data_IF_409330519612
#
_entry.id   IF_409330519612
#
_cell.length_a   1.000
_cell.length_b   1.000
_cell.length_c   1.000
_cell.angle_alpha   90.00
_cell.angle_beta   90.00
_cell.angle_gamma   90.00
#
_symmetry.space_group_name_H-M   'P 1'
#
loop_
_entity.id
_entity.type
_entity.pdbx_description
1 polymer ?
#
# COMPACT_ATOMS: atom_id res chain seq x y z
N UNK A 1 -74.03 -30.79 33.32
CA UNK A 1 -73.50 -29.11 34.01
C UNK A 1 -72.18 -28.59 33.49
N UNK A 2 -71.54 -29.12 32.52
CA UNK A 2 -70.75 -28.43 31.85
C UNK A 2 -71.22 -27.19 30.74
N UNK A 3 -72.28 -27.64 30.30
CA UNK A 3 -73.09 -27.09 28.68
C UNK A 3 -73.89 -25.63 29.90
N UNK A 4 -74.32 -25.75 30.99
CA UNK A 4 -74.85 -24.44 30.99
C UNK A 4 -73.31 -23.59 31.98
N UNK A 5 -72.77 -24.05 32.18
CA UNK A 5 -71.49 -23.02 32.89
C UNK A 5 -70.67 -22.73 31.60
N UNK A 6 -70.58 -23.30 30.45
CA UNK A 6 -69.70 -22.52 29.43
C UNK A 6 -70.61 -21.54 28.77
N UNK A 7 -72.18 -22.03 28.79
CA UNK A 7 -72.79 -20.69 28.02
C UNK A 7 -72.59 -19.45 28.75
N UNK A 8 -73.03 -20.01 30.12
CA UNK A 8 -72.89 -18.54 31.22
C UNK A 8 -70.93 -17.65 31.06
N UNK A 9 -70.36 -18.41 30.70
CA UNK A 9 -69.20 -18.04 30.86
C UNK A 9 -68.35 -17.56 29.33
N UNK A 10 -68.75 -17.95 28.21
CA UNK A 10 -69.07 -17.99 27.07
C UNK A 10 -67.36 -16.87 26.78
N UNK A 11 -67.59 -15.82 26.97
CA UNK A 11 -66.94 -14.57 26.60
C UNK A 11 -65.37 -15.04 27.37
N UNK A 12 -65.51 -14.92 28.52
CA UNK A 12 -64.03 -15.33 29.26
C UNK A 12 -63.51 -16.85 28.78
N UNK A 13 -64.32 -17.29 28.24
CA UNK A 13 -63.60 -18.98 27.69
C UNK A 13 -62.72 -18.63 26.41
N UNK A 14 -63.88 -17.62 25.79
CA UNK A 14 -62.90 -17.22 24.19
C UNK A 14 -61.95 -15.83 24.56
N UNK A 15 -61.74 -15.24 25.17
CA UNK A 15 -60.80 -14.46 25.94
C UNK A 15 -59.41 -15.04 26.25
N UNK A 16 -59.91 -15.90 27.22
CA UNK A 16 -58.65 -17.62 27.64
C UNK A 16 -57.72 -17.67 26.89
N UNK A 17 -58.55 -18.56 25.34
CA UNK A 17 -58.17 -19.07 24.30
C UNK A 17 -57.76 -18.39 23.42
N UNK A 18 -58.31 -16.80 23.50
CA UNK A 18 -57.07 -15.44 22.72
C UNK A 18 -56.06 -15.24 23.16
N UNK A 19 -56.02 -15.52 24.62
CA UNK A 19 -54.92 -14.94 25.12
C UNK A 19 -53.80 -16.17 25.62
N UNK A 20 -54.46 -17.14 25.30
CA UNK A 20 -53.35 -18.44 25.16
C UNK A 20 -52.36 -18.55 23.78
N UNK A 21 -53.74 -18.42 22.43
CA UNK A 21 -53.14 -18.43 21.39
C UNK A 21 -52.14 -17.14 20.80
N UNK A 22 -52.61 -16.02 21.82
CA UNK A 22 -51.35 -14.89 21.43
C UNK A 22 -50.07 -15.47 22.17
N UNK A 23 -49.71 -15.85 23.40
CA UNK A 23 -49.02 -16.51 23.96
C UNK A 23 -48.21 -17.70 23.55
N UNK A 24 -48.26 -18.59 22.84
CA UNK A 24 -48.03 -19.44 21.86
C UNK A 24 -47.67 -18.90 20.68
N UNK A 25 -47.81 -17.87 20.23
CA UNK A 25 -47.19 -17.14 19.04
C UNK A 25 -45.74 -16.48 19.59
N UNK A 26 -46.00 -15.89 20.53
CA UNK A 26 -44.67 -14.89 20.97
C UNK A 26 -43.36 -15.72 21.01
N UNK A 27 -44.21 -16.92 21.93
CA UNK A 27 -43.50 -18.28 22.58
C UNK A 27 -42.62 -18.51 21.54
N UNK A 28 -42.81 -18.82 20.21
CA UNK A 28 -43.00 -19.35 19.25
C UNK A 28 -41.64 -18.33 18.60
N UNK A 29 -42.50 -17.10 18.15
CA UNK A 29 -41.43 -15.97 17.73
C UNK A 29 -39.84 -15.51 18.62
N UNK A 30 -40.05 -15.47 19.88
CA UNK A 30 -39.07 -15.56 20.78
C UNK A 30 -37.72 -16.97 20.14
N UNK A 31 -38.40 -17.89 20.49
CA UNK A 31 -37.67 -19.07 20.17
C UNK A 31 -36.33 -18.88 18.85
N UNK A 32 -37.17 -18.75 17.84
CA UNK A 32 -37.56 -18.60 16.48
C UNK A 32 -36.13 -17.07 16.29
N UNK A 33 -36.56 -16.51 16.91
CA UNK A 33 -35.69 -15.11 17.16
C UNK A 33 -34.01 -15.44 17.96
N UNK A 34 -34.53 -15.83 19.29
CA UNK A 34 -33.20 -16.64 19.97
C UNK A 34 -32.38 -17.32 18.88
N UNK A 35 -32.22 -18.02 17.98
CA UNK A 35 -31.66 -19.04 17.31
C UNK A 35 -31.51 -18.33 16.18
N UNK A 36 -32.08 -17.59 15.48
CA UNK A 36 -31.74 -16.24 14.18
C UNK A 36 -30.29 -16.00 14.85
N UNK A 37 -30.61 -14.53 16.16
CA UNK A 37 -29.37 -14.01 16.75
C UNK A 37 -28.10 -15.05 17.06
N UNK A 38 -28.37 -16.20 17.43
CA UNK A 38 -27.10 -16.84 18.05
C UNK A 38 -26.64 -17.43 16.14
N UNK A 39 -27.38 -17.60 15.39
CA UNK A 39 -26.77 -18.35 13.71
C UNK A 39 -25.80 -17.18 13.51
N UNK A 40 -26.81 -15.18 13.64
CA UNK A 40 -26.03 -14.10 12.72
C UNK A 40 -25.03 -13.85 13.74
N UNK A 41 -24.67 -13.98 15.01
CA UNK A 41 -23.95 -13.89 15.93
C UNK A 41 -22.40 -14.79 15.89
N UNK A 42 -22.38 -16.16 15.52
CA UNK A 42 -21.35 -16.92 14.99
C UNK A 42 -21.45 -16.38 14.04
N UNK A 43 -22.23 -16.10 12.97
CA UNK A 43 -21.33 -15.67 11.05
C UNK A 43 -20.69 -14.15 11.40
N UNK A 44 -21.22 -13.13 12.02
CA UNK A 44 -20.71 -12.05 12.30
C UNK A 44 -19.24 -12.03 13.28
N UNK A 45 -19.46 -13.01 13.62
CA UNK A 45 -17.62 -13.21 14.53
C UNK A 45 -16.75 -13.66 13.48
N UNK A 46 -17.24 -14.67 12.96
CA UNK A 46 -16.44 -15.06 12.08
C UNK A 46 -15.87 -14.40 10.68
N UNK A 47 -16.91 -13.68 10.32
CA UNK A 47 -16.62 -12.59 9.09
C UNK A 47 -15.75 -11.70 9.68
N UNK A 48 -15.64 -11.37 11.13
CA UNK A 48 -15.09 -10.09 11.56
C UNK A 48 -13.60 -10.73 11.76
N UNK A 49 -13.10 -11.85 12.14
CA UNK A 49 -12.21 -12.63 11.98
C UNK A 49 -11.11 -12.77 10.69
N UNK A 50 -12.16 -13.31 9.86
CA UNK A 50 -11.85 -13.00 8.31
C UNK A 50 -10.98 -11.45 8.32
N UNK A 51 -11.74 -10.52 8.16
CA UNK A 51 -11.87 -9.39 7.98
C UNK A 51 -10.43 -8.64 8.65
N UNK A 52 -10.00 -8.92 9.88
CA UNK A 52 -9.41 -8.24 11.15
C UNK A 52 -7.98 -9.46 10.08
N UNK A 53 -8.15 -10.67 10.01
CA UNK A 53 -6.52 -11.16 9.14
C UNK A 53 -6.41 -10.82 8.22
N UNK A 54 -7.11 -10.37 7.09
CA UNK A 54 -6.49 -9.77 6.13
C UNK A 54 -6.12 -8.47 5.78
N UNK A 55 -6.82 -7.51 7.15
CA UNK A 55 -6.31 -6.55 7.02
C UNK A 55 -5.15 -6.30 7.78
N UNK A 56 -4.90 -7.06 8.70
CA UNK A 56 -3.58 -7.66 9.01
C UNK A 56 -2.53 -7.85 8.54
N UNK A 57 -2.85 -8.81 7.52
CA UNK A 57 -1.87 -9.46 6.71
C UNK A 57 -1.52 -8.26 5.41
N UNK A 58 -2.69 -7.46 5.21
CA UNK A 58 -2.31 -6.37 3.91
C UNK A 58 -1.51 -5.50 4.46
N UNK A 59 -1.49 -5.51 6.22
CA UNK A 59 -0.84 -4.13 6.86
C UNK A 59 0.60 -4.63 6.76
N UNK A 60 0.64 -5.80 7.33
CA UNK A 60 2.15 -6.69 7.39
C UNK A 60 3.40 -6.46 6.19
N UNK A 61 2.14 -7.23 4.89
CA UNK A 61 2.64 -6.67 3.40
C UNK A 61 2.85 -5.17 2.71
N UNK A 62 2.23 -4.44 3.23
CA UNK A 62 3.08 -3.27 3.14
C UNK A 62 4.18 -2.63 3.96
N UNK A 63 3.91 -3.03 5.12
CA UNK A 63 5.20 -2.66 5.96
C UNK A 63 6.48 -2.96 5.44
N UNK A 64 6.52 -4.70 4.88
CA UNK A 64 7.21 -4.74 3.94
C UNK A 64 7.77 -4.78 3.39
N UNK A 65 7.18 -4.02 2.31
CA UNK A 65 7.01 -3.07 1.22
C UNK A 65 7.81 -1.94 1.50
N UNK A 66 6.99 -1.04 2.27
CA UNK A 66 7.40 -0.10 2.66
C UNK A 66 9.07 0.09 3.23
N UNK A 67 9.70 -1.01 3.94
CA UNK A 67 10.77 -1.24 4.60
C UNK A 67 12.13 -1.33 3.35
N UNK A 68 11.54 -2.56 2.15
CA UNK A 68 12.43 -2.45 1.00
C UNK A 68 12.50 -1.01 0.17
N UNK A 69 11.50 -0.13 0.46
CA UNK A 69 11.17 1.20 -0.22
C UNK A 69 12.07 1.96 0.23
N UNK A 70 12.46 1.98 1.64
CA UNK A 70 13.00 3.15 2.56
C UNK A 70 14.68 2.36 2.16
N UNK A 71 15.03 1.27 2.08
CA UNK A 71 16.21 0.58 2.24
C UNK A 71 16.37 0.67 0.37
N UNK A 72 15.73 0.87 -0.19
CA UNK A 72 16.11 1.24 -1.84
C UNK A 72 16.11 2.67 -1.99
N UNK A 73 15.62 3.61 -1.44
CA UNK A 73 15.90 5.21 -1.75
C UNK A 73 16.77 5.61 -0.97
N UNK A 74 17.50 5.04 0.50
CA UNK A 74 18.59 5.21 1.00
C UNK A 74 19.83 4.83 0.25
N UNK A 75 19.79 3.29 -0.61
CA UNK A 75 20.88 3.07 -1.09
C UNK A 75 21.55 4.02 -2.18
N UNK A 76 19.75 4.39 -3.04
CA UNK A 76 19.37 4.77 -4.34
C UNK A 76 20.59 6.19 -4.19
N UNK A 77 20.24 7.06 -3.07
CA UNK A 77 20.78 8.22 -2.36
C UNK A 77 22.29 8.37 -2.34
N UNK A 78 22.60 7.30 -1.91
CA UNK A 78 24.09 7.13 -1.20
C UNK A 78 25.23 6.59 -2.42
N UNK A 79 24.44 6.26 -3.40
CA UNK A 79 24.85 5.74 -5.07
C UNK A 79 24.94 7.43 -5.84
N UNK A 80 23.79 8.00 -5.93
CA UNK A 80 23.65 8.86 -6.24
C UNK A 80 24.95 9.98 -5.47
N UNK A 81 25.16 10.43 -4.44
CA UNK A 81 25.86 10.78 -4.23
C UNK A 81 27.83 10.64 -4.40
N UNK A 82 27.71 9.27 -4.01
CA UNK A 82 29.15 8.97 -4.89
C UNK A 82 28.83 8.80 -6.17
N UNK A 83 27.94 8.58 -7.29
CA UNK A 83 28.27 8.96 -8.77
C UNK A 83 28.62 10.36 -8.71
N UNK A 84 27.96 11.30 -8.30
CA UNK A 84 28.30 12.63 -8.42
C UNK A 84 29.42 12.97 -7.96
N UNK A 85 30.22 12.61 -6.29
CA UNK A 85 31.72 12.73 -6.18
C UNK A 85 32.64 12.45 -7.03
N UNK A 86 32.53 11.01 -7.54
CA UNK A 86 33.49 10.64 -8.51
C UNK A 86 32.79 11.49 -9.77
N UNK A 87 31.90 11.90 -10.72
CA UNK A 87 32.16 12.91 -11.80
C UNK A 87 32.79 13.75 -11.24
N UNK A 88 32.40 14.62 -10.45
CA UNK A 88 33.35 15.73 -9.95
C UNK A 88 34.90 15.59 -9.95
N UNK A 89 35.43 14.28 -8.85
CA UNK A 89 36.84 13.99 -8.81
C UNK A 89 37.51 13.72 -10.16
N UNK A 90 37.05 12.98 -11.36
CA UNK A 90 37.14 12.68 -12.12
C UNK A 90 36.83 13.58 -13.56
N UNK A 91 36.08 14.29 -13.57
CA UNK A 91 35.90 15.32 -14.91
C UNK A 91 36.76 16.58 -14.13
N UNK A 92 38.59 16.50 -14.47
CA UNK A 92 39.34 16.97 -14.51
C UNK A 92 39.88 16.73 -15.94
N UNK A 93 38.64 17.32 -17.12
CA UNK A 93 39.23 17.41 -18.35
C UNK A 93 40.28 18.65 -18.47
N UNK A 94 41.37 18.05 -18.83
CA UNK A 94 42.50 18.74 -18.95
C UNK A 94 42.67 19.77 -20.32
N UNK A 95 41.76 20.38 -20.61
CA UNK A 95 41.43 20.73 -22.02
C UNK A 95 41.76 21.65 -22.46
N UNK A 96 43.44 21.76 -22.16
CA UNK A 96 43.99 22.40 -23.24
C UNK A 96 46.18 22.13 -22.47
N UNK A 97 46.83 21.58 -23.30
CA UNK A 97 47.93 21.46 -22.84
C UNK A 97 48.51 22.74 -22.75
N UNK A 98 48.76 23.71 -22.10
CA UNK A 98 49.76 24.61 -21.88
C UNK A 98 50.58 23.98 -22.67
N UNK A 99 51.14 24.41 -23.48
CA UNK A 99 52.64 24.49 -24.68
C UNK A 99 53.63 25.75 -23.90
N UNK A 100 54.45 25.06 -22.57
CA UNK A 100 54.84 26.17 -22.32
C UNK A 100 56.02 26.50 -23.23
N UNK A 101 56.01 27.74 -23.60
CA UNK A 101 57.22 28.46 -24.75
C UNK A 101 58.56 28.53 -24.50
N UNK A 102 59.11 27.43 -23.68
CA UNK A 102 60.29 27.30 -23.34
C UNK A 102 61.21 26.77 -24.09
N UNK A 103 60.76 25.90 -25.22
CA UNK A 103 61.77 25.01 -26.38
C UNK A 103 61.14 25.54 -27.41
N UNK A 104 61.25 26.79 -28.07
CA UNK A 104 61.66 27.23 -29.04
C UNK A 104 61.95 28.09 -29.04
N UNK A 105 63.58 27.57 -29.97
CA UNK A 105 64.41 28.91 -30.53
C UNK A 105 64.60 28.72 -32.05
N UNK A 106 65.01 30.00 -32.43
CA UNK A 106 64.89 30.54 -33.69
C UNK A 106 65.11 29.75 -34.96
N UNK A 107 65.52 28.59 -34.60
CA UNK A 107 65.77 26.91 -35.63
C UNK A 107 64.22 26.53 -35.72
N UNK A 108 63.76 26.29 -34.31
CA UNK A 108 62.64 25.90 -34.60
C UNK A 108 61.31 26.56 -35.18
N UNK A 109 61.43 27.98 -34.99
CA UNK A 109 60.69 28.80 -35.42
C UNK A 109 60.61 28.92 -37.11
N UNK A 110 62.08 28.74 -37.20
CA UNK A 110 61.96 28.50 -39.27
C UNK A 110 61.16 27.41 -40.17
N UNK A 111 61.87 26.12 -39.23
CA UNK A 111 60.97 24.50 -39.34
C UNK A 111 59.41 25.23 -39.67
N UNK A 112 59.07 25.66 -38.77
CA UNK A 112 57.80 26.22 -38.70
C UNK A 112 56.79 26.64 -39.52
N UNK A 113 57.43 28.06 -40.00
CA UNK A 113 57.18 28.88 -41.08
C UNK A 113 57.35 28.08 -42.76
N UNK A 114 58.45 27.00 -42.54
CA UNK A 114 58.77 27.25 -43.89
C UNK A 114 57.63 25.57 -44.59
N UNK A 115 56.77 25.03 -43.40
CA UNK A 115 56.15 24.32 -43.40
C UNK A 115 54.11 24.86 -43.43
N UNK A 116 54.38 26.03 -43.23
CA UNK A 116 52.90 27.13 -43.21
C UNK A 116 52.85 27.27 -44.97
N UNK A 117 54.18 27.85 -45.30
CA UNK A 117 54.43 28.27 -46.11
C UNK A 117 54.25 27.26 -47.87
N UNK A 118 54.43 26.15 -47.36
CA UNK A 118 54.04 24.95 -48.15
C UNK A 118 52.71 24.51 -48.10
N UNK A 119 52.19 24.34 -46.89
CA UNK A 119 50.84 24.16 -47.16
C UNK A 119 49.55 25.37 -47.54
N UNK A 120 50.03 26.24 -47.56
CA UNK A 120 49.11 27.32 -48.27
C UNK A 120 49.06 27.62 -49.59
N UNK A 121 50.51 26.68 -50.55
CA UNK A 121 50.58 26.81 -51.89
C UNK A 121 49.87 25.52 -52.81
N UNK A 122 49.26 24.96 -51.81
CA UNK A 122 48.06 23.83 -53.01
C UNK A 122 46.69 23.94 -53.27
#
# INVERSE_FOLDING_TARGET
MLIVVAAKFWREIIIGFLAFLLLSTLAVLNYKTGQLKEADQKCFTQIQDIERKQVKALTEAQNKVNEVSEDYEKLKSEHRVKVERVTHEVQKIVERPIYLNRCFDDDGLSEINSLIKTSDSS
#
